data_IF_918113405644
#
_entry.id   IF_918113405644
#
_cell.length_a   1.000
_cell.length_b   1.000
_cell.length_c   1.000
_cell.angle_alpha   90.00
_cell.angle_beta   90.00
_cell.angle_gamma   90.00
#
_symmetry.space_group_name_H-M   'P 1'
#
loop_
_entity.id
_entity.type
_entity.pdbx_description
1 polymer ?
#
# COMPACT_ATOMS: atom_id res chain seq x y z
N UNK A 1 -6.17 6.60 10.86
CA UNK A 1 -7.30 5.50 10.66
C UNK A 1 -5.90 4.65 10.71
N UNK A 2 -4.83 4.61 9.50
CA UNK A 2 -4.12 3.51 9.40
C UNK A 2 -3.61 2.96 10.56
N UNK A 3 -3.03 4.19 11.58
CA UNK A 3 -2.06 4.20 12.76
C UNK A 3 -3.15 3.20 13.42
N UNK A 4 -4.02 3.40 13.65
CA UNK A 4 -5.30 2.98 14.70
C UNK A 4 -5.42 1.71 14.16
N UNK A 5 -5.45 1.23 13.22
CA UNK A 5 -5.61 -0.03 12.32
C UNK A 5 -4.42 -1.10 12.88
N UNK A 6 -3.33 -0.30 12.74
CA UNK A 6 -1.66 -1.50 13.18
C UNK A 6 -2.31 -1.05 14.49
N UNK A 7 -2.37 -0.53 15.24
CA UNK A 7 -2.58 -0.52 17.09
C UNK A 7 -3.30 -1.68 17.22
N UNK A 8 -4.78 -1.61 16.35
CA UNK A 8 -5.42 -2.80 16.60
C UNK A 8 -4.99 -4.34 16.15
N UNK A 9 -3.94 -4.59 15.33
CA UNK A 9 -3.42 -5.45 14.68
C UNK A 9 -2.59 -6.05 15.91
N UNK A 10 -1.64 -5.11 16.45
CA UNK A 10 -0.76 -5.46 17.22
C UNK A 10 -1.46 -6.14 18.54
N UNK A 11 -2.42 -4.99 19.32
CA UNK A 11 -2.95 -5.45 20.44
C UNK A 11 -3.63 -7.23 19.73
N UNK A 12 -3.62 -7.45 19.14
CA UNK A 12 -4.12 -9.00 18.61
C UNK A 12 -3.26 -9.85 18.19
N UNK A 13 -2.12 -9.68 18.82
CA UNK A 13 -0.87 -10.33 18.53
C UNK A 13 -0.11 -10.38 17.03
N UNK A 14 -0.47 -9.66 16.02
CA UNK A 14 -0.19 -9.73 14.82
C UNK A 14 1.06 -8.97 14.49
N UNK A 15 1.92 -8.86 13.62
CA UNK A 15 3.03 -8.80 14.06
C UNK A 15 2.96 -7.70 12.57
N UNK A 16 3.36 -5.99 12.85
CA UNK A 16 3.12 -5.06 12.17
C UNK A 16 3.88 -4.03 11.43
N UNK A 17 3.95 -3.86 10.29
CA UNK A 17 4.98 -3.03 10.21
C UNK A 17 4.55 -1.51 9.33
N UNK A 18 4.79 -0.53 10.19
CA UNK A 18 4.23 0.56 9.59
C UNK A 18 5.21 1.31 8.76
N UNK A 19 4.98 1.71 7.62
CA UNK A 19 5.88 2.72 6.77
C UNK A 19 5.38 3.83 5.97
N UNK A 20 5.87 5.10 5.62
CA UNK A 20 5.75 5.94 4.74
C UNK A 20 6.44 5.62 3.52
N UNK A 21 5.24 5.47 2.06
CA UNK A 21 5.62 4.91 0.92
C UNK A 21 6.79 5.35 0.84
N UNK A 22 7.60 6.30 0.75
CA UNK A 22 8.49 6.97 -0.06
C UNK A 22 9.86 6.69 0.74
N UNK A 23 9.24 6.04 2.25
CA UNK A 23 10.63 5.71 3.09
C UNK A 23 10.77 4.13 2.72
N UNK A 24 9.70 3.42 2.98
CA UNK A 24 9.80 2.11 2.21
C UNK A 24 10.50 1.87 1.08
N UNK A 25 10.30 2.69 -0.01
CA UNK A 25 10.76 2.86 -1.34
C UNK A 25 12.40 3.01 -1.66
N UNK A 26 12.45 4.26 -0.80
CA UNK A 26 14.00 4.61 -0.11
C UNK A 26 14.95 2.98 0.21
N UNK A 27 13.93 2.44 1.13
CA UNK A 27 15.11 0.76 1.53
C UNK A 27 15.24 -0.03 0.67
N UNK A 28 14.37 -0.32 0.43
CA UNK A 28 14.42 -0.90 -0.90
C UNK A 28 15.42 -0.64 -2.03
N UNK A 29 15.63 0.91 -2.64
CA UNK A 29 16.61 1.00 -3.32
C UNK A 29 17.79 0.97 -2.78
N UNK A 30 17.69 1.57 -1.68
CA UNK A 30 19.43 0.78 -0.36
C UNK A 30 19.22 -0.73 -0.54
N UNK A 31 18.86 -1.21 0.07
CA UNK A 31 18.79 -2.98 0.10
C UNK A 31 19.39 -3.49 -1.58
N UNK A 32 18.53 -2.99 -2.56
CA UNK A 32 19.13 -3.36 -3.47
C UNK A 32 20.65 -3.02 -4.37
N UNK A 33 21.05 -1.65 -4.09
CA UNK A 33 22.21 -1.17 -3.95
C UNK A 33 23.55 -2.34 -3.20
N UNK A 34 23.28 -2.89 -1.95
CA UNK A 34 23.94 -3.21 -0.83
C UNK A 34 23.83 -5.12 -1.63
N UNK A 35 23.07 -5.28 -2.23
CA UNK A 35 22.84 -6.46 -2.42
C UNK A 35 22.11 -7.25 -2.06
N UNK A 36 20.65 -6.98 -1.16
CA UNK A 36 20.55 -6.93 0.33
C UNK A 36 19.07 -7.27 -0.09
N UNK A 37 18.41 -7.11 -1.56
CA UNK A 37 17.15 -6.68 -1.69
C UNK A 37 16.56 -8.28 -1.52
N UNK A 38 16.94 -9.20 -1.68
CA UNK A 38 16.10 -10.67 -0.95
C UNK A 38 15.78 -10.94 0.29
N UNK A 39 16.56 -10.44 1.08
CA UNK A 39 16.61 -10.13 3.02
C UNK A 39 15.54 -9.72 3.13
N UNK A 40 15.73 -8.40 2.12
CA UNK A 40 15.05 -7.03 2.91
C UNK A 40 12.91 -7.83 2.48
N UNK A 41 13.01 -7.98 1.52
CA UNK A 41 11.76 -8.58 0.70
C UNK A 41 11.36 -9.58 1.42
N UNK A 42 12.26 -11.01 2.26
CA UNK A 42 11.77 -11.86 3.27
C UNK A 42 11.14 -11.34 4.70
N UNK A 43 11.98 -9.83 5.17
CA UNK A 43 11.57 -9.24 6.11
C UNK A 43 10.33 -8.78 6.21
N UNK A 44 10.06 -8.31 4.93
CA UNK A 44 8.68 -7.37 4.42
C UNK A 44 7.62 -8.67 4.46
N UNK A 45 7.63 -9.92 4.12
CA UNK A 45 6.80 -11.04 4.27
C UNK A 45 6.46 -11.42 5.31
N UNK A 46 7.61 -11.62 6.27
CA UNK A 46 7.24 -11.68 8.06
C UNK A 46 6.35 -10.79 8.75
N UNK A 47 5.75 -9.81 8.05
CA UNK A 47 4.96 -9.19 9.07
C UNK A 47 3.42 -9.26 8.49
N UNK A 48 2.72 -9.78 9.20
CA UNK A 48 1.14 -9.82 8.95
C UNK A 48 0.74 -8.45 8.38
N UNK A 49 0.51 -8.03 8.65
CA UNK A 49 0.29 -6.57 8.08
C UNK A 49 1.39 -5.43 7.84
N UNK A 50 1.54 -5.29 6.90
CA UNK A 50 2.33 -3.88 6.26
C UNK A 50 1.34 -3.25 6.13
N UNK A 51 1.57 -1.68 6.51
CA UNK A 51 1.22 -0.72 6.61
C UNK A 51 2.02 0.76 5.08
N UNK A 52 1.36 1.04 4.29
CA UNK A 52 2.00 1.49 3.56
C UNK A 52 1.42 2.76 3.33
N UNK A 53 1.97 3.91 4.41
CA UNK A 53 1.13 5.32 4.48
C UNK A 53 1.41 6.26 3.26
N UNK A 54 0.91 7.36 3.23
CA UNK A 54 1.38 8.33 2.10
C UNK A 54 1.61 7.83 0.62
N UNK A 55 0.97 7.22 0.07
CA UNK A 55 1.40 7.05 -1.22
C UNK A 55 0.77 8.08 -2.31
N UNK A 56 1.82 8.90 -3.06
CA UNK A 56 1.02 9.48 -3.79
C UNK A 56 1.25 11.47 -3.79
N UNK A 57 2.18 11.34 -2.42
CA UNK A 57 2.72 12.32 -2.39
C UNK A 57 3.47 12.87 -3.48
N UNK A 58 4.63 12.07 -4.26
CA UNK A 58 5.47 12.49 -5.24
C UNK A 58 4.77 11.48 -6.29
N UNK A 59 4.83 11.81 -7.52
CA UNK A 59 5.21 10.87 -8.46
C UNK A 59 6.44 9.80 -8.66
N UNK A 60 5.97 8.51 -8.44
CA UNK A 60 7.23 7.29 -8.60
C UNK A 60 7.75 7.48 -9.80
N UNK A 61 9.45 7.61 -9.54
CA UNK A 61 10.26 6.86 -11.06
C UNK A 61 9.76 5.51 -11.42
N UNK A 62 10.32 5.10 -12.26
CA UNK A 62 9.78 3.77 -12.70
C UNK A 62 10.18 2.68 -11.69
N UNK A 63 11.42 2.53 -11.60
CA UNK A 63 12.00 1.86 -10.65
C UNK A 63 11.45 1.19 -8.97
N UNK A 64 10.59 2.65 -8.59
CA UNK A 64 10.02 2.66 -7.51
C UNK A 64 8.95 2.20 -7.89
N UNK A 65 7.88 2.60 -8.56
CA UNK A 65 6.81 1.74 -9.28
C UNK A 65 6.86 0.68 -8.83
N UNK A 66 8.05 0.13 -9.90
CA UNK A 66 7.98 -1.74 -9.82
C UNK A 66 8.16 -2.17 -8.72
N UNK A 67 9.03 -1.63 -7.65
CA UNK A 67 8.75 -2.06 -6.93
C UNK A 67 8.24 -2.15 -5.94
N UNK A 68 7.31 -1.41 -5.64
CA UNK A 68 6.04 -0.95 -4.85
C UNK A 68 5.13 -2.38 -5.54
N UNK A 69 4.67 -2.23 -6.31
CA UNK A 69 4.02 -3.76 -7.24
C UNK A 69 4.67 -4.77 -7.05
N UNK A 70 5.99 -4.70 -6.82
CA UNK A 70 5.98 -6.40 -6.42
C UNK A 70 5.95 -6.27 -5.04
N UNK A 71 6.40 -5.69 -4.14
CA UNK A 71 5.86 -5.69 -2.52
C UNK A 71 4.45 -6.29 -2.12
N UNK A 72 3.73 -5.38 -3.32
CA UNK A 72 2.07 -5.57 -3.22
C UNK A 72 1.99 -6.63 -3.74
N UNK A 73 2.60 -7.24 -4.79
CA UNK A 73 2.13 -8.79 -5.18
C UNK A 73 2.99 -10.13 -4.67
N UNK A 74 3.66 -9.96 -3.91
CA UNK A 74 4.02 -10.92 -3.44
C UNK A 74 3.22 -11.42 -2.09
N UNK A 75 3.01 -9.88 -1.52
CA UNK A 75 1.96 -9.95 -0.36
C UNK A 75 0.12 -10.47 -0.58
N UNK A 76 0.24 -10.29 -2.03
CA UNK A 76 -1.09 -10.34 -2.55
C UNK A 76 -1.92 -12.48 -1.94
N UNK A 77 -3.14 -12.06 -1.25
CA UNK A 77 -3.28 -13.54 -0.65
C UNK A 77 -2.56 -13.97 0.02
N UNK A 78 -1.87 -13.96 0.71
CA UNK A 78 -0.86 -14.43 1.64
C UNK A 78 -0.95 -13.67 2.55
N UNK A 79 -0.38 -12.34 2.71
CA UNK A 79 -0.34 -11.56 3.57
C UNK A 79 -1.30 -10.04 3.83
N UNK A 80 -1.60 -9.58 4.48
CA UNK A 80 -2.20 -8.32 4.61
C UNK A 80 -1.20 -7.14 4.27
N UNK A 81 -2.01 -6.13 3.67
CA UNK A 81 -1.63 -5.21 2.85
C UNK A 81 -2.36 -3.30 2.90
N UNK A 82 -2.18 -2.90 3.94
CA UNK A 82 -3.20 -1.47 3.86
C UNK A 82 -2.47 -0.56 3.38
N UNK A 83 -2.82 -0.06 2.20
CA UNK A 83 -2.24 1.51 1.57
C UNK A 83 -3.15 2.61 1.82
N UNK A 84 -2.71 3.75 1.87
CA UNK A 84 -3.11 5.29 2.33
C UNK A 84 -2.66 6.28 1.06
N UNK A 85 -3.62 7.02 0.52
CA UNK A 85 -3.51 7.71 -0.05
C UNK A 85 -4.16 8.93 -0.18
N UNK A 86 -3.60 10.41 -0.73
CA UNK A 86 -4.47 11.59 -0.54
C UNK A 86 -4.97 11.47 -1.93
N UNK A 87 -4.59 10.30 -3.27
CA UNK A 87 -5.41 10.76 -4.47
C UNK A 87 -6.04 9.58 -4.42
N UNK A 88 -7.07 9.70 -5.48
CA UNK A 88 -8.14 8.61 -5.82
C UNK A 88 -7.59 7.55 -6.33
N UNK A 89 -8.11 6.28 -6.27
CA UNK A 89 -7.28 5.24 -6.69
C UNK A 89 -7.35 5.61 -8.26
N UNK A 90 -8.05 5.88 -8.90
CA UNK A 90 -8.35 6.61 -10.55
C UNK A 90 -6.85 7.08 -10.68
N UNK A 91 -6.59 8.29 -9.45
CA UNK A 91 -5.41 8.15 -9.87
C UNK A 91 -3.94 7.58 -10.01
N UNK A 92 -4.04 6.61 -9.70
CA UNK A 92 -3.00 5.95 -9.29
C UNK A 92 -1.77 5.41 -10.06
N UNK A 93 -3.02 5.37 -11.50
CA UNK A 93 -2.38 4.97 -12.39
C UNK A 93 -0.97 6.09 -13.08
N UNK A 94 -1.42 7.54 -12.81
CA UNK A 94 -0.20 8.79 -13.18
C UNK A 94 0.47 8.49 -12.10
N UNK A 95 0.25 8.06 -10.79
CA UNK A 95 1.34 7.96 -9.78
C UNK A 95 2.90 7.31 -9.98
N UNK A 96 2.14 5.57 -10.80
CA UNK A 96 2.66 4.65 -11.01
C UNK A 96 3.26 4.65 -12.00
N UNK A 97 3.18 5.35 -12.91
CA UNK A 97 3.94 5.34 -14.29
C UNK A 97 2.54 5.06 -15.53
N UNK A 98 1.53 4.73 -15.67
CA UNK A 98 0.53 4.45 -16.47
C UNK A 98 0.83 4.39 -17.72
N UNK A 99 1.32 3.12 -17.28
CA UNK A 99 1.87 2.06 -18.49
C UNK A 99 0.65 0.81 -17.95
N UNK A 100 0.67 0.17 -19.40
CA UNK A 100 -0.46 -1.37 -19.40
C UNK A 100 -0.54 -1.75 -18.77
N UNK A 101 0.77 -2.48 -18.42
CA UNK A 101 1.33 -3.78 -17.77
C UNK A 101 1.34 -3.06 -16.27
N UNK A 102 1.27 -1.68 -15.45
CA UNK A 102 0.74 -1.29 -14.49
C UNK A 102 -0.61 -1.17 -14.40
N UNK A 103 -1.48 -0.65 -15.46
CA UNK A 103 -2.71 -0.69 -15.63
C UNK A 103 -3.69 -1.85 -15.24
N UNK A 104 -3.24 -3.07 -15.87
CA UNK A 104 -3.60 -4.52 -15.83
C UNK A 104 -3.12 -4.53 -14.32
N UNK A 105 -2.29 -4.61 -13.66
CA UNK A 105 -1.94 -5.31 -12.15
C UNK A 105 -2.54 -4.27 -11.27
N UNK A 106 -2.64 -3.03 -11.54
CA UNK A 106 -4.18 -2.02 -10.52
C UNK A 106 -5.06 -2.80 -10.34
N UNK A 107 -5.79 -2.84 -11.64
CA UNK A 107 -6.88 -3.42 -11.99
C UNK A 107 -6.82 -4.49 -10.89
N UNK A 108 -6.60 -5.55 -11.46
CA UNK A 108 -6.19 -6.64 -10.87
C UNK A 108 -6.51 -6.59 -9.24
N UNK A 109 -5.43 -6.01 -8.90
CA UNK A 109 -5.56 -6.35 -7.21
C UNK A 109 -6.74 -5.27 -6.93
N UNK A 110 -6.75 -3.71 -7.34
CA UNK A 110 -8.52 -3.42 -7.00
C UNK A 110 -9.59 -4.53 -6.97
N UNK A 111 -9.10 -5.40 -8.02
CA UNK A 111 -10.59 -6.38 -7.83
C UNK A 111 -11.07 -6.67 -6.79
N UNK A 112 -9.95 -7.31 -5.65
CA UNK A 112 -9.74 -8.14 -4.55
C UNK A 112 -9.78 -7.29 -3.52
N UNK A 113 -9.41 -5.69 -3.41
CA UNK A 113 -9.23 -4.56 -2.29
C UNK A 113 -10.74 -4.07 -1.96
N UNK A 114 -10.13 -3.66 -0.59
CA UNK A 114 -11.27 -2.89 -0.04
C UNK A 114 -11.13 -1.43 0.08
N UNK A 115 -12.12 -1.13 -0.81
CA UNK A 115 -11.45 0.44 -1.11
C UNK A 115 -12.62 1.55 0.03
N UNK A 116 -12.13 2.61 0.80
CA UNK A 116 -12.80 3.18 1.72
C UNK A 116 -11.59 4.54 1.09
N UNK A 117 -13.09 5.25 1.04
CA UNK A 117 -12.57 6.86 0.73
C UNK A 117 -13.25 7.90 2.04
N UNK A 118 -12.09 8.91 2.18
CA UNK A 118 -12.21 9.66 3.09
C UNK A 118 -12.19 10.73 2.83
N UNK A 119 -13.11 11.96 3.06
CA UNK A 119 -13.18 12.95 2.79
C UNK A 119 -13.82 14.05 3.92
N UNK A 120 -13.14 15.84 3.85
CA UNK A 120 -14.33 16.14 4.94
C UNK A 120 -15.66 15.62 5.23
N UNK A 121 -16.04 15.46 3.96
CA UNK A 121 -17.61 15.70 4.09
C UNK A 121 -17.93 14.01 4.47
N UNK A 122 -17.02 12.79 3.60
CA UNK A 122 -17.05 11.89 3.93
C UNK A 122 -16.78 11.41 6.26
N UNK A 123 -15.92 12.27 6.27
CA UNK A 123 -15.57 11.85 7.47
C UNK A 123 -17.07 11.98 8.52
N UNK A 124 -17.44 12.78 8.48
CA UNK A 124 -18.61 13.13 9.12
C UNK A 124 -20.17 12.58 9.41
N UNK A 125 -19.74 11.78 7.68
CA UNK A 125 -21.03 10.97 7.02
C UNK A 125 -20.54 10.08 7.01
N UNK A 126 -19.39 9.16 7.74
CA UNK A 126 -18.94 7.99 7.90
C UNK A 126 -19.76 6.98 8.35
N UNK A 127 -21.19 6.80 8.18
CA UNK A 127 -22.49 6.23 8.49
C UNK A 127 -22.42 4.64 7.66
N UNK A 128 -23.01 3.84 8.30
CA UNK A 128 -23.39 2.51 7.55
C UNK A 128 -23.51 2.38 6.47
N UNK A 129 -24.50 4.08 5.96
CA UNK A 129 -24.81 3.87 3.93
C UNK A 129 -23.41 4.01 3.65
N UNK A 130 -22.42 4.70 3.76
CA UNK A 130 -21.29 5.02 2.83
C UNK A 130 -20.03 4.13 2.63
N UNK A 131 -20.51 2.85 4.04
CA UNK A 131 -19.58 1.76 4.02
C UNK A 131 -20.03 0.65 3.46
N UNK A 132 -21.55 0.69 3.05
CA UNK A 132 -21.79 -0.21 2.37
C UNK A 132 -22.12 -0.30 0.44
N UNK A 133 -21.76 1.07 0.40
CA UNK A 133 -21.28 0.94 -0.78
C UNK A 133 -20.16 0.72 -1.55
N UNK A 134 -19.25 0.62 -0.63
CA UNK A 134 -17.88 0.24 -0.41
C UNK A 134 -17.61 -1.19 -0.54
#
# INVERSE_FOLDING_TARGET
>A
VAQALGHAALLQGHRVLYREAHILLEEIADASLDQARKEFFQKLFAFDLLVIDDLGMKQLGKQAAEDLLEVIMRRYERKSTLLTSNRPVEDWGKVLGDNTATTALLDRLLHHAHVVKFGPKSYRLNSPKNKAKE
#
